data_IF_422263080593
#
_entry.id   IF_422263080593
#
_cell.length_a   1.000
_cell.length_b   1.000
_cell.length_c   1.000
_cell.angle_alpha   90.00
_cell.angle_beta   90.00
_cell.angle_gamma   90.00
#
_symmetry.space_group_name_H-M   'P 1'
#
loop_
_entity.id
_entity.type
_entity.pdbx_description
1 polymer ?
#
# COMPACT_ATOMS: atom_id res chain seq x y z
N UNK A 1 0.36 -19.29 20.28
CA UNK A 1 -0.24 -17.85 19.71
C UNK A 1 -1.65 -18.04 19.35
N UNK A 2 -2.78 -17.49 20.44
CA UNK A 2 -3.91 -17.56 20.06
C UNK A 2 -4.48 -16.66 18.79
N UNK A 3 -5.75 -17.14 18.01
CA UNK A 3 -5.96 -16.86 16.59
C UNK A 3 -6.54 -15.01 16.95
N UNK A 4 -6.57 -14.36 18.00
CA UNK A 4 -6.86 -12.90 19.00
C UNK A 4 -5.47 -12.35 18.58
N UNK A 5 -4.27 -13.24 18.96
CA UNK A 5 -2.76 -12.84 18.35
C UNK A 5 -2.60 -12.30 17.33
N UNK A 6 -3.04 -13.36 16.06
CA UNK A 6 -2.45 -13.65 15.05
C UNK A 6 -3.24 -12.23 14.47
N UNK A 7 -4.82 -12.04 14.55
CA UNK A 7 -4.92 -10.99 14.42
C UNK A 7 -5.22 -9.60 14.20
N UNK A 8 -4.82 -9.54 15.67
CA UNK A 8 -3.74 -8.17 15.95
C UNK A 8 -2.23 -7.91 15.54
N UNK A 9 -1.56 -9.28 15.48
CA UNK A 9 -0.41 -8.95 14.68
C UNK A 9 -0.80 -8.09 13.11
N UNK A 10 -1.60 -9.23 12.34
CA UNK A 10 -2.00 -8.98 10.91
C UNK A 10 -2.49 -7.17 10.66
N UNK A 11 -3.27 -7.05 12.11
CA UNK A 11 -3.83 -5.42 11.57
C UNK A 11 -2.36 -4.94 11.89
N UNK A 12 -1.44 -4.72 12.56
CA UNK A 12 -0.41 -3.90 13.03
C UNK A 12 0.52 -3.99 11.85
N UNK A 13 0.89 -5.02 11.20
CA UNK A 13 1.87 -4.93 10.19
C UNK A 13 1.37 -4.67 8.85
N UNK A 14 -0.35 -4.55 8.50
CA UNK A 14 -0.71 -3.98 7.74
C UNK A 14 -0.82 -2.52 7.96
N UNK A 15 -1.49 -2.03 9.03
CA UNK A 15 -1.19 -0.97 9.01
C UNK A 15 0.39 0.30 9.48
N UNK A 16 1.02 -0.79 9.11
CA UNK A 16 2.75 -0.49 9.16
C UNK A 16 3.37 -0.09 8.00
N UNK A 17 2.96 -1.14 7.18
CA UNK A 17 2.93 -1.45 5.51
C UNK A 17 2.41 -0.25 4.68
N UNK A 18 0.80 0.23 5.23
CA UNK A 18 -0.04 1.24 4.64
C UNK A 18 0.76 2.97 4.58
N UNK A 19 1.29 2.82 6.28
CA UNK A 19 1.94 3.80 6.45
C UNK A 19 3.43 4.31 5.53
N UNK A 20 4.22 2.83 5.63
CA UNK A 20 5.46 3.34 4.75
C UNK A 20 5.19 3.98 3.49
N UNK A 21 3.87 3.01 2.70
CA UNK A 21 3.70 3.09 1.09
C UNK A 21 3.60 5.05 1.10
N UNK A 22 2.69 4.96 1.93
CA UNK A 22 2.21 6.66 2.13
C UNK A 22 3.43 7.57 2.23
N UNK A 23 4.01 7.49 3.36
CA UNK A 23 5.25 7.93 3.48
C UNK A 23 6.38 7.80 2.29
N UNK A 24 6.93 6.93 2.31
CA UNK A 24 6.81 6.60 0.56
C UNK A 24 6.97 7.06 -0.80
N UNK A 25 5.32 7.59 -1.10
CA UNK A 25 5.13 8.18 -2.20
C UNK A 25 4.84 9.32 -1.86
N UNK A 26 4.90 10.39 -0.61
CA UNK A 26 5.46 11.48 -0.25
C UNK A 26 6.65 11.92 -0.62
N UNK A 27 7.74 11.18 -0.14
CA UNK A 27 8.70 11.46 -0.38
C UNK A 27 9.46 11.48 -1.82
N UNK A 28 8.76 10.35 -2.50
CA UNK A 28 9.44 10.22 -4.18
C UNK A 28 8.57 11.67 -4.83
N UNK A 29 7.44 12.14 -4.61
CA UNK A 29 7.10 13.17 -5.26
C UNK A 29 7.88 14.31 -4.94
N UNK A 30 8.03 14.88 -3.18
CA UNK A 30 9.06 15.41 -2.76
C UNK A 30 10.48 15.35 -3.50
N UNK A 31 11.14 14.43 -3.61
CA UNK A 31 12.25 14.04 -4.71
C UNK A 31 12.26 14.65 -5.97
N UNK A 32 11.13 14.04 -7.14
CA UNK A 32 10.78 14.10 -7.99
C UNK A 32 10.86 16.14 -7.95
N UNK A 33 10.57 16.60 -7.05
CA UNK A 33 10.01 18.02 -6.96
C UNK A 33 11.37 18.97 -7.20
N UNK A 34 12.54 17.99 -6.09
CA UNK A 34 13.49 19.13 -5.81
C UNK A 34 14.51 18.82 -7.04
N UNK A 35 14.32 17.93 -7.75
CA UNK A 35 15.20 17.46 -9.27
C UNK A 35 14.39 18.57 -9.88
N UNK A 36 13.55 19.36 -9.94
CA UNK A 36 13.59 20.55 -10.90
C UNK A 36 11.83 20.17 -11.69
N UNK A 37 11.36 18.72 -11.58
CA UNK A 37 10.56 18.17 -12.56
C UNK A 37 9.35 19.01 -12.26
N UNK A 38 8.40 19.02 -13.44
CA UNK A 38 7.50 19.82 -13.23
C UNK A 38 6.07 19.27 -12.16
N UNK A 39 5.18 20.33 -11.62
CA UNK A 39 4.34 19.82 -10.35
C UNK A 39 3.42 18.52 -11.39
N UNK A 40 3.05 18.43 -11.93
CA UNK A 40 2.30 17.29 -12.48
C UNK A 40 3.35 15.67 -12.54
N UNK A 41 4.50 15.94 -13.02
CA UNK A 41 5.06 14.66 -13.49
C UNK A 41 5.36 14.19 -11.87
N UNK A 42 5.84 15.22 -10.82
CA UNK A 42 6.18 14.89 -9.19
C UNK A 42 5.04 13.98 -8.46
N UNK A 43 3.71 14.56 -8.76
CA UNK A 43 2.81 14.00 -8.35
C UNK A 43 2.34 12.55 -9.19
N UNK A 44 2.44 12.76 -10.46
CA UNK A 44 2.45 11.01 -11.29
C UNK A 44 3.46 10.11 -10.45
N UNK A 45 4.82 10.71 -10.44
CA UNK A 45 6.06 9.61 -9.66
C UNK A 45 5.00 9.49 -7.86
N UNK A 46 4.87 10.49 -7.32
CA UNK A 46 4.39 10.08 -5.94
C UNK A 46 3.33 9.06 -6.06
N UNK A 47 2.78 9.01 -7.31
CA UNK A 47 1.48 8.35 -7.20
C UNK A 47 1.95 6.75 -7.34
N UNK A 48 2.44 6.82 -8.13
CA UNK A 48 3.41 5.83 -9.12
C UNK A 48 3.95 5.05 -7.75
N UNK A 49 4.41 5.81 -7.13
CA UNK A 49 5.33 5.18 -6.02
C UNK A 49 4.13 4.53 -4.66
N UNK A 50 3.16 5.46 -4.46
CA UNK A 50 2.00 4.76 -4.07
C UNK A 50 0.58 4.02 -4.45
N UNK A 51 1.40 3.74 -5.66
CA UNK A 51 0.19 3.08 -6.48
C UNK A 51 -0.17 1.60 -5.45
N UNK A 52 0.94 0.68 -4.96
CA UNK A 52 0.52 -0.26 -4.30
C UNK A 52 -0.45 -0.14 -3.00
N UNK A 53 -0.42 0.81 -2.82
CA UNK A 53 -1.93 1.17 -1.62
C UNK A 53 -3.16 0.73 -2.16
N UNK A 54 -3.67 1.46 -3.48
CA UNK A 54 -4.38 0.80 -4.76
C UNK A 54 -4.64 -0.66 -4.92
N UNK A 55 -3.27 -0.99 -5.19
CA UNK A 55 -3.40 -2.09 -6.01
C UNK A 55 -3.47 -3.45 -4.28
N UNK A 56 -3.22 -3.32 -3.61
CA UNK A 56 -2.69 -4.45 -2.65
C UNK A 56 -4.56 -4.40 -2.08
N UNK A 57 -5.55 -3.16 -1.75
CA UNK A 57 -7.19 -3.40 -1.63
C UNK A 57 -7.66 -4.38 -2.85
N UNK A 58 -7.11 -3.79 -4.26
CA UNK A 58 -7.87 -3.98 -5.61
C UNK A 58 -7.62 -5.78 -5.48
N UNK A 59 -6.34 -6.36 -5.21
CA UNK A 59 -5.89 -7.26 -5.44
C UNK A 59 -7.00 -8.23 -4.51
N UNK A 60 -6.96 -7.89 -2.96
CA UNK A 60 -7.28 -8.64 -1.70
C UNK A 60 -8.98 -8.64 -2.55
N UNK A 61 -9.63 -7.96 -2.88
CA UNK A 61 -11.17 -7.72 -2.95
C UNK A 61 -11.48 -8.60 -4.48
N UNK A 62 -10.70 -8.62 -5.28
CA UNK A 62 -10.94 -9.36 -6.68
C UNK A 62 -10.75 -10.93 -6.18
N UNK A 63 -9.56 -11.23 -5.37
CA UNK A 63 -9.01 -12.31 -5.17
C UNK A 63 -9.28 -12.88 -3.95
N UNK A 64 -10.09 -12.44 -3.40
CA UNK A 64 -10.61 -12.88 -1.14
C UNK A 64 -11.55 -14.65 -1.88
N UNK A 65 -12.35 -14.28 -2.35
CA UNK A 65 -12.84 -15.34 -3.16
C UNK A 65 -12.04 -16.69 -3.45
N UNK A 66 -10.99 -16.47 -4.02
CA UNK A 66 -10.09 -17.45 -4.51
C UNK A 66 -9.15 -18.11 -3.37
N UNK A 67 -8.92 -17.12 -2.32
CA UNK A 67 -7.97 -17.34 -1.25
C UNK A 67 -8.46 -17.98 -0.09
N UNK A 68 -9.74 -17.76 0.03
CA UNK A 68 -10.31 -17.95 1.14
C UNK A 68 -11.84 -19.00 1.19
N UNK A 69 -12.26 -19.48 -0.24
CA UNK A 69 -13.51 -20.22 -0.33
C UNK A 69 -13.08 -21.44 -1.17
N UNK A 70 -11.83 -21.80 -0.83
CA UNK A 70 -10.64 -23.03 -1.32
C UNK A 70 -11.19 -24.34 -0.54
N UNK A 71 -11.60 -23.37 1.05
CA UNK A 71 -11.72 -24.78 1.87
C UNK A 71 -12.62 -25.07 2.54
N UNK A 72 -14.14 -24.95 1.34
CA UNK A 72 -15.18 -25.13 1.20
C UNK A 72 -15.34 -27.04 0.77
#
# INVERSE_FOLDING_TARGET
MTEHEIKILGIFFYSVILIIMLVSGIWVGIDARKIGRPRSESIIWGIFAGWMFIVGPVFYFFFKNKFYNQDR
#
